data_IF_371173877868
#
_entry.id   IF_371173877868
#
_cell.length_a   1.000
_cell.length_b   1.000
_cell.length_c   1.000
_cell.angle_alpha   90.00
_cell.angle_beta   90.00
_cell.angle_gamma   90.00
#
_symmetry.space_group_name_H-M   'P 1'
#
loop_
_entity.id
_entity.type
_entity.pdbx_description
1 polymer ?
#
# COMPACT_ATOMS: atom_id res chain seq x y z
N UNK A 1 -9.79 9.45 -17.57
CA UNK A 1 -10.03 9.93 -16.56
C UNK A 1 -9.63 9.33 -15.56
N UNK A 2 -9.05 9.97 -14.46
CA UNK A 2 -7.96 9.89 -13.30
C UNK A 2 -9.20 8.82 -12.62
N UNK A 3 -8.62 8.05 -11.56
CA UNK A 3 -8.88 7.56 -10.84
C UNK A 3 -9.47 7.80 -9.89
N UNK A 4 -8.83 8.97 -9.08
CA UNK A 4 -8.61 9.84 -7.94
C UNK A 4 -9.99 10.65 -7.57
N UNK A 5 -10.37 10.41 -6.79
CA UNK A 5 -11.56 11.30 -6.39
C UNK A 5 -10.92 12.73 -5.37
N UNK A 6 -9.70 12.10 -4.66
CA UNK A 6 -8.87 13.18 -4.27
C UNK A 6 -7.82 12.88 -4.40
N UNK A 7 -7.10 14.29 -5.29
CA UNK A 7 -5.95 13.80 -6.16
C UNK A 7 -4.50 13.66 -5.08
N UNK A 8 -3.77 12.56 -5.29
CA UNK A 8 -2.80 12.51 -4.34
C UNK A 8 -1.64 13.19 -4.39
N UNK A 9 -1.36 13.58 -3.38
CA UNK A 9 -0.46 14.82 -2.72
C UNK A 9 0.85 14.22 -1.77
N UNK A 10 1.88 13.70 -2.61
CA UNK A 10 2.76 12.48 -2.06
C UNK A 10 3.43 13.21 -0.76
N UNK A 11 3.51 14.71 -0.62
CA UNK A 11 3.80 15.05 0.63
C UNK A 11 3.09 15.01 1.81
N UNK A 12 1.57 14.74 1.75
CA UNK A 12 0.73 14.79 2.57
C UNK A 12 0.39 13.26 2.60
N UNK A 13 0.69 12.41 1.67
CA UNK A 13 0.55 11.39 2.36
C UNK A 13 2.25 10.53 3.23
N UNK A 14 3.53 10.96 3.11
CA UNK A 14 4.47 10.57 3.37
C UNK A 14 3.95 11.00 5.07
N UNK A 15 3.29 12.55 5.21
CA UNK A 15 3.22 13.02 6.98
C UNK A 15 2.37 12.01 7.41
N UNK A 16 1.60 11.98 6.99
CA UNK A 16 0.32 11.02 7.65
C UNK A 16 1.08 9.69 8.33
N UNK A 17 2.09 9.45 7.14
CA UNK A 17 2.61 8.19 7.88
C UNK A 17 3.60 8.13 9.32
N UNK A 18 3.62 9.26 9.92
CA UNK A 18 4.17 9.60 11.21
C UNK A 18 3.79 9.08 12.38
N UNK A 19 4.64 8.22 12.92
CA UNK A 19 3.86 7.53 14.56
C UNK A 19 3.15 6.21 13.88
N UNK A 20 3.13 5.96 12.81
CA UNK A 20 2.73 4.66 12.52
C UNK A 20 3.68 3.57 11.78
N UNK A 21 3.24 2.89 11.59
CA UNK A 21 4.03 1.25 11.21
C UNK A 21 4.86 1.45 9.64
N UNK A 22 3.90 2.59 9.22
CA UNK A 22 4.88 2.84 8.03
C UNK A 22 5.98 3.74 8.10
N UNK A 23 5.85 4.82 9.56
CA UNK A 23 7.15 5.54 9.53
C UNK A 23 8.32 4.76 10.15
N UNK A 24 8.08 3.67 11.10
CA UNK A 24 8.51 2.86 11.44
C UNK A 24 9.55 1.47 10.42
N UNK A 25 8.74 1.04 9.00
CA UNK A 25 9.45 0.41 8.41
C UNK A 25 10.03 1.56 7.04
N UNK A 26 9.73 2.90 7.22
CA UNK A 26 10.63 4.04 6.20
C UNK A 26 9.52 3.51 5.03
N UNK A 27 8.00 3.62 5.11
CA UNK A 27 7.43 3.72 3.87
C UNK A 27 7.13 4.82 3.49
N UNK A 28 7.73 4.80 2.30
CA UNK A 28 7.60 6.37 1.37
C UNK A 28 6.23 5.98 0.23
N UNK A 29 5.60 6.90 0.31
CA UNK A 29 4.65 7.13 -1.27
C UNK A 29 5.86 7.81 -1.73
N UNK A 30 6.10 7.31 -3.27
CA UNK A 30 6.93 7.72 -3.86
C UNK A 30 6.31 8.80 -5.37
N UNK A 31 5.40 8.34 -6.03
CA UNK A 31 4.85 8.63 -7.27
C UNK A 31 3.53 8.39 -7.29
N UNK A 32 2.48 8.55 -8.13
CA UNK A 32 1.42 8.05 -8.75
C UNK A 32 1.31 8.89 -10.30
N UNK A 33 0.03 8.13 -10.96
CA UNK A 33 -0.20 8.53 -12.23
C UNK A 33 -1.90 8.28 -12.23
N UNK A 34 -2.61 8.20 -13.09
CA UNK A 34 -3.79 8.12 -13.22
C UNK A 34 -4.64 7.07 -13.29
N UNK A 35 -4.06 6.12 -13.19
CA UNK A 35 -4.12 4.44 -12.48
C UNK A 35 -3.78 3.75 -11.40
N UNK A 36 -2.31 4.84 -10.89
CA UNK A 36 -1.47 4.23 -10.08
C UNK A 36 -0.99 4.54 -8.92
N UNK A 37 -0.80 4.18 -7.56
CA UNK A 37 0.02 4.65 -6.54
C UNK A 37 1.31 3.66 -6.37
N UNK A 38 2.35 4.75 -5.88
CA UNK A 38 3.65 3.74 -5.68
C UNK A 38 4.76 3.99 -4.24
N UNK A 39 4.98 3.30 -3.99
CA UNK A 39 5.23 3.21 -2.51
C UNK A 39 6.38 2.41 -2.51
N UNK A 40 7.54 2.89 -1.49
CA UNK A 40 8.83 1.71 -1.45
C UNK A 40 8.75 2.19 0.47
N UNK A 41 9.54 0.69 0.74
CA UNK A 41 10.20 0.51 1.92
C UNK A 41 11.52 0.07 2.00
N UNK A 42 12.17 0.39 3.72
CA UNK A 42 13.79 0.01 3.23
C UNK A 42 14.26 -1.05 3.27
N UNK A 43 14.82 -1.92 2.92
CA UNK A 43 15.76 -3.52 3.15
C UNK A 43 16.55 -3.20 4.19
N UNK A 44 16.34 -3.60 5.44
CA UNK A 44 17.54 -3.36 6.41
C UNK A 44 16.75 -4.73 7.66
N UNK A 45 17.92 -3.98 9.01
CA UNK A 45 17.35 -4.87 10.89
C UNK A 45 15.57 -4.88 10.69
N UNK A 46 14.97 -3.67 10.39
CA UNK A 46 13.52 -3.68 10.74
C UNK A 46 12.71 -4.18 9.95
N UNK A 47 13.39 -4.83 8.66
CA UNK A 47 12.56 -5.46 7.46
C UNK A 47 12.86 -6.89 7.55
N UNK A 48 14.52 -7.17 7.99
CA UNK A 48 14.83 -8.97 7.80
C UNK A 48 14.12 -9.87 8.59
N UNK A 49 13.92 -10.92 8.02
CA UNK A 49 13.95 -12.43 8.78
C UNK A 49 15.35 -12.90 9.33
N UNK A 50 15.03 -14.13 9.83
CA UNK A 50 16.26 -14.55 10.31
C UNK A 50 17.57 -14.99 9.22
N UNK A 51 17.47 -14.88 7.95
CA UNK A 51 18.28 -15.61 7.31
C UNK A 51 19.13 -13.99 6.60
N UNK A 52 18.50 -12.77 6.81
CA UNK A 52 18.96 -11.62 6.33
C UNK A 52 18.59 -11.23 5.10
N UNK A 53 16.99 -11.72 4.86
CA UNK A 53 16.69 -11.67 3.60
C UNK A 53 15.02 -10.83 4.32
N UNK A 54 14.13 -9.88 2.94
CA UNK A 54 13.54 -9.23 3.49
C UNK A 54 12.42 -10.09 3.65
N UNK A 55 11.64 -9.80 5.11
CA UNK A 55 10.40 -10.63 5.32
C UNK A 55 9.36 -10.51 4.68
N UNK A 56 8.82 -11.81 4.26
CA UNK A 56 7.45 -11.66 3.53
C UNK A 56 6.60 -10.76 4.09
N UNK A 57 6.23 -11.06 5.67
CA UNK A 57 5.38 -10.32 5.94
C UNK A 57 5.33 -8.62 6.27
N UNK A 58 6.78 -8.04 5.85
CA UNK A 58 7.15 -6.73 5.57
C UNK A 58 6.72 -6.29 4.10
N UNK A 59 7.10 -7.08 3.54
CA UNK A 59 6.61 -7.14 1.98
C UNK A 59 4.32 -6.71 1.72
N UNK A 60 3.75 -7.67 2.86
CA UNK A 60 2.31 -7.37 2.57
C UNK A 60 2.10 -6.44 3.29
N UNK A 61 2.81 -5.85 4.48
CA UNK A 61 2.39 -4.62 4.99
C UNK A 61 2.86 -3.01 4.06
N UNK A 62 3.55 -3.42 3.27
CA UNK A 62 4.73 -2.36 2.50
C UNK A 62 2.71 -2.38 1.32
N UNK A 63 2.80 -3.95 0.67
CA UNK A 63 1.22 -3.95 0.02
C UNK A 63 -0.12 -3.03 0.40
N UNK A 64 -0.26 -3.66 1.90
CA UNK A 64 -1.38 -3.22 1.93
C UNK A 64 -1.30 -1.96 2.42
N UNK A 65 -0.31 -1.11 2.70
CA UNK A 65 -0.28 0.05 2.74
C UNK A 65 -0.48 0.94 1.85
N UNK A 66 0.30 0.72 0.42
CA UNK A 66 -0.04 1.20 -0.64
C UNK A 66 -1.13 1.33 -1.34
N UNK A 67 -2.18 -0.21 -1.31
CA UNK A 67 -3.31 -0.30 -1.83
C UNK A 67 -4.55 -0.19 -0.66
N UNK A 68 -4.16 0.59 0.91
CA UNK A 68 -5.26 1.36 1.42
C UNK A 68 -5.40 2.30 1.40
N UNK A 69 -4.32 3.34 1.14
CA UNK A 69 -4.12 4.44 0.73
C UNK A 69 -5.33 4.97 -0.78
N UNK A 70 -4.50 4.09 -1.56
CA UNK A 70 -5.09 3.97 -3.15
C UNK A 70 -6.42 3.83 -2.58
N UNK A 71 -6.98 3.04 -2.12
CA UNK A 71 -8.87 2.99 -2.22
C UNK A 71 -9.18 3.97 -0.81
N UNK A 72 -8.85 5.03 -0.17
CA UNK A 72 -9.27 5.78 0.39
C UNK A 72 -8.75 7.21 -0.80
N UNK A 73 -7.96 6.97 -1.61
CA UNK A 73 -7.74 8.41 -2.37
C UNK A 73 -9.23 8.33 -3.85
N UNK A 74 -9.75 7.16 -4.00
CA UNK A 74 -11.21 6.93 -4.78
C UNK A 74 -12.39 6.96 -4.44
N UNK A 75 -12.47 7.24 -2.71
CA UNK A 75 -13.67 7.41 -2.00
C UNK A 75 -14.09 8.79 -1.29
N UNK A 76 -15.15 9.26 -1.34
CA UNK A 76 -15.39 10.15 -0.74
C UNK A 76 -15.31 10.17 0.63
N UNK A 77 -14.61 10.77 1.85
CA UNK A 77 -13.89 10.26 2.46
C UNK A 77 -14.87 11.07 3.98
N UNK A 78 -15.68 12.12 3.49
CA UNK A 78 -16.35 13.00 3.98
C UNK A 78 -18.36 11.58 4.46
N UNK A 79 -18.16 10.71 3.63
CA UNK A 79 -19.00 9.78 3.95
C UNK A 79 -18.76 8.64 4.23
N UNK A 80 -17.27 7.85 3.44
CA UNK A 80 -16.93 6.60 3.70
C UNK A 80 -15.64 6.47 4.52
N UNK A 81 -15.40 4.80 4.86
CA UNK A 81 -13.72 4.89 4.90
C UNK A 81 -13.41 3.25 4.64
N UNK A 82 -12.51 3.53 4.38
CA UNK A 82 -11.68 1.81 3.75
C UNK A 82 -11.28 1.08 5.18
N UNK A 83 -12.05 -0.25 5.25
CA UNK A 83 -10.97 -1.47 6.07
C UNK A 83 -10.69 -2.74 4.54
N UNK A 84 -9.44 -2.82 5.21
CA UNK A 84 -9.00 -4.14 4.72
C UNK A 84 -9.92 -5.70 4.93
N UNK A 85 -10.12 -6.28 3.79
CA UNK A 85 -10.74 -8.07 4.19
C UNK A 85 -9.88 -9.10 4.34
N UNK A 86 -8.85 -8.48 3.03
CA UNK A 86 -8.15 -10.21 2.42
C UNK A 86 -6.39 -9.73 2.25
N UNK A 87 -5.80 -9.59 2.02
CA UNK A 87 -4.33 -9.45 1.14
C UNK A 87 -3.77 -10.89 1.25
N UNK A 88 -3.37 -11.23 0.29
CA UNK A 88 -2.20 -12.49 -0.38
C UNK A 88 -1.24 -12.04 -1.26
N UNK A 89 0.19 -13.34 -1.08
CA UNK A 89 1.34 -12.71 -1.59
C UNK A 89 1.54 -13.89 -2.10
N UNK A 90 2.53 -13.81 -3.12
CA UNK A 90 3.72 -14.47 -3.94
C UNK A 90 4.87 -14.07 -3.34
N UNK A 91 5.31 -14.66 -2.81
CA UNK A 91 7.42 -14.24 -3.29
C UNK A 91 8.16 -14.97 -3.48
N UNK A 92 8.29 -14.34 -4.78
CA UNK A 92 9.55 -14.81 -6.06
C UNK A 92 10.43 -14.63 -5.82
N UNK A 93 11.44 -13.45 -5.06
CA UNK A 93 12.45 -13.59 -4.60
C UNK A 93 12.96 -12.77 -3.66
N UNK A 94 14.05 -13.04 -3.09
CA UNK A 94 14.67 -12.66 -1.78
C UNK A 94 15.48 -11.51 -2.03
N UNK A 95 15.09 -10.68 -1.09
CA UNK A 95 15.98 -9.51 -1.34
C UNK A 95 16.62 -9.22 -0.23
N UNK A 96 17.95 -8.57 -0.11
CA UNK A 96 18.83 -8.73 1.11
C UNK A 96 19.27 -6.97 1.39
N UNK A 97 19.30 -5.91 0.73
CA UNK A 97 19.51 -4.67 0.83
C UNK A 97 18.71 -3.70 -0.14
N UNK A 98 19.03 -2.37 -0.06
CA UNK A 98 18.31 -1.40 -0.61
C UNK A 98 17.08 -1.39 -0.67
N UNK A 99 16.35 -1.16 -1.51
CA UNK A 99 14.57 -0.24 -1.57
C UNK A 99 13.56 -1.34 -2.17
N UNK A 100 12.43 -2.24 -1.20
CA UNK A 100 11.40 -2.97 -2.25
C UNK A 100 10.48 -1.77 -2.59
N UNK A 101 9.85 -1.50 -4.02
CA UNK A 101 8.87 -0.66 -4.10
C UNK A 101 7.79 -1.46 -4.77
N UNK A 102 6.66 -1.09 -4.39
CA UNK A 102 5.25 -1.39 -4.84
C UNK A 102 4.28 -0.74 -5.49
N UNK A 103 3.97 -1.22 -6.16
CA UNK A 103 3.07 -0.32 -7.44
C UNK A 103 1.26 -0.65 -7.47
N UNK A 104 0.52 0.04 -6.80
CA UNK A 104 -0.64 -0.48 -6.54
C UNK A 104 -1.48 0.03 -7.73
N UNK A 105 -2.62 -1.20 -8.43
CA UNK A 105 -3.39 -0.81 -10.04
C UNK A 105 -4.69 -1.51 -9.65
N UNK A 106 -5.78 -1.00 -9.69
CA UNK A 106 -7.22 -1.53 -9.81
C UNK A 106 -7.80 -2.54 -10.58
N UNK A 107 -7.87 -3.70 -10.06
CA UNK A 107 -8.60 -4.71 -10.91
C UNK A 107 -10.28 -4.46 -10.57
N UNK A 108 -10.41 -3.98 -9.80
CA UNK A 108 -11.78 -3.40 -9.18
C UNK A 108 -11.93 -2.21 -8.42
N UNK A 109 -13.03 -1.28 -9.10
CA UNK A 109 -13.22 0.06 -7.84
C UNK A 109 -14.62 -0.09 -8.02
N UNK A 110 -15.16 -1.03 -6.63
CA UNK A 110 -16.42 -0.90 -6.67
C UNK A 110 -17.26 0.46 -5.37
N UNK A 111 -18.47 0.33 -5.53
CA UNK A 111 -19.50 1.15 -4.46
C UNK A 111 -19.13 0.61 -2.95
N UNK A 112 -18.98 -0.88 -2.92
CA UNK A 112 -18.64 -1.45 -1.58
C UNK A 112 -17.40 -2.16 -1.29
N UNK A 113 -16.48 -2.61 -2.38
CA UNK A 113 -15.14 -3.64 -2.52
C UNK A 113 -14.44 -2.84 -3.54
N UNK A 114 -12.97 -2.92 -3.48
CA UNK A 114 -11.94 -2.58 -3.89
C UNK A 114 -11.32 -3.84 -3.95
N UNK A 115 -10.63 -4.08 -5.13
CA UNK A 115 -9.60 -5.31 -5.54
C UNK A 115 -8.69 -4.39 -6.35
N UNK A 116 -7.02 -4.78 -5.05
CA UNK A 116 -5.89 -4.25 -6.18
C UNK A 116 -5.23 -5.09 -6.48
N UNK A 117 -4.31 -5.33 -7.87
CA UNK A 117 -3.04 -5.55 -7.82
C UNK A 117 -1.69 -4.98 -7.47
N UNK A 118 -1.25 -5.65 -7.10
CA UNK A 118 0.01 -5.38 -6.31
C UNK A 118 1.71 -5.62 -6.61
N UNK A 119 2.05 -5.54 -7.08
CA UNK A 119 3.68 -4.97 -7.81
C UNK A 119 4.64 -4.66 -6.93
N UNK A 120 5.61 -5.80 -6.48
CA UNK A 120 6.19 -5.58 -5.81
C UNK A 120 7.89 -5.77 -6.34
N UNK A 121 9.04 -4.55 -6.79
CA UNK A 121 10.18 -5.61 -7.18
C UNK A 121 11.18 -4.41 -6.34
N UNK A 122 12.23 -5.05 -6.70
CA UNK A 122 13.90 -4.53 -6.44
C UNK A 122 13.81 -2.95 -6.94
N UNK A 123 14.99 -2.69 -6.45
CA UNK A 123 16.16 -1.63 -7.04
C UNK A 123 16.44 -1.81 -8.36
N UNK A 124 16.58 -3.21 -8.89
CA UNK A 124 16.96 -3.36 -9.87
C UNK A 124 15.58 -3.49 -10.84
N UNK A 125 14.36 -3.48 -10.91
CA UNK A 125 13.51 -3.65 -11.63
C UNK A 125 13.13 -5.15 -11.57
N UNK A 126 13.28 -5.97 -10.71
CA UNK A 126 13.05 -6.85 -10.54
C UNK A 126 11.79 -7.87 -9.94
N UNK A 127 10.96 -8.58 -10.58
CA UNK A 127 9.80 -9.15 -9.75
C UNK A 127 10.48 -9.96 -7.94
N UNK A 128 10.28 -8.99 -7.17
CA UNK A 128 10.12 -9.81 -5.44
C UNK A 128 8.74 -10.42 -5.34
N UNK A 129 7.47 -9.68 -5.38
CA UNK A 129 6.24 -10.29 -4.71
C UNK A 129 5.01 -9.89 -5.36
N UNK A 130 4.30 -10.54 -5.93
CA UNK A 130 2.74 -10.41 -6.15
C UNK A 130 1.81 -10.34 -4.99
N UNK A 131 0.96 -9.48 -5.07
CA UNK A 131 0.22 -9.38 -4.03
C UNK A 131 -1.54 -9.13 -4.67
N UNK A 132 -2.06 -9.39 -3.73
CA UNK A 132 -3.63 -8.79 -4.22
C UNK A 132 -4.23 -8.28 -2.68
N UNK A 133 -5.00 -6.86 -2.72
CA UNK A 133 -5.56 -6.58 -1.82
C UNK A 133 -7.28 -6.04 -2.08
N UNK A 134 -8.01 -6.52 -1.17
CA UNK A 134 -9.28 -6.45 -0.98
C UNK A 134 -10.17 -5.49 0.19
N UNK A 135 -10.27 -4.90 -0.66
CA UNK A 135 -11.29 -3.40 0.72
C UNK A 135 -12.61 -3.42 0.70
N UNK A 136 -12.92 -3.39 1.84
CA UNK A 136 -14.51 -2.68 1.98
C UNK A 136 -14.23 -1.47 2.16
N UNK A 137 -15.32 -0.57 1.36
CA UNK A 137 -15.61 0.89 1.49
C UNK A 137 -17.00 0.43 2.50
N UNK A 138 -16.87 1.49 3.04
CA UNK A 138 -17.56 1.14 4.67
C UNK A 138 -18.21 2.82 5.20
N UNK A 139 -20.00 3.03 4.89
CA UNK A 139 -20.87 4.08 5.13
C UNK A 139 -19.70 4.77 6.78
N UNK A 140 -19.47 5.73 6.91
CA UNK A 140 -19.58 6.59 7.97
C UNK A 140 -20.82 6.26 8.91
N UNK A 141 -20.33 5.80 10.33
CA UNK A 141 -21.95 5.88 10.90
C UNK A 141 -21.43 6.91 11.94
N UNK A 142 -22.25 6.66 13.21
CA UNK A 142 -22.51 7.39 14.58
C UNK A 142 -21.24 7.81 14.97
N UNK A 143 -20.37 6.50 14.78
CA UNK A 143 -18.80 6.54 15.72
C UNK A 143 -18.15 6.07 14.16
N UNK A 144 -17.61 7.13 13.44
CA UNK A 144 -16.69 6.91 12.97
C UNK A 144 -15.03 6.31 13.50
N UNK A 145 -13.98 6.16 12.82
CA UNK A 145 -12.99 5.71 13.36
C UNK A 145 -11.95 6.32 13.35
N UNK A 146 -11.16 6.75 14.68
CA UNK A 146 -10.26 8.15 14.65
C UNK A 146 -9.86 8.24 13.43
N UNK A 147 -9.23 9.62 13.56
CA UNK A 147 -8.41 10.08 12.26
C UNK A 147 -6.97 10.78 12.65
#
# INVERSE_FOLDING_TARGET
>A
MSLWRTHPNIEQLNAIQKNTIGDVLDIRFEAFDDESLTASMVIDHRTHQPYGLLHGGASVVLAETVGSMASYLCIDASKFYCVGLEVNANHLRGLRSGRVTAVAKPIHIGRTTHVWDIRLTSDEGKASCVSRLTMAVVPLGENPPAR
#
